data_IF_952677347389
#
_entry.id   IF_952677347389
#
_cell.length_a   1.000
_cell.length_b   1.000
_cell.length_c   1.000
_cell.angle_alpha   90.00
_cell.angle_beta   90.00
_cell.angle_gamma   90.00
#
_symmetry.space_group_name_H-M   'P 1'
#
loop_
_entity.id
_entity.type
_entity.pdbx_description
1 polymer ?
#
# COMPACT_ATOMS: atom_id res chain seq x y z
N UNK A 1 -19.23 18.09 1.75
CA UNK A 1 -18.92 16.81 1.95
C UNK A 1 -18.18 15.96 0.82
N UNK A 2 -17.20 16.31 1.04
CA UNK A 2 -16.18 15.22 -0.04
C UNK A 2 -16.89 13.72 -0.63
N UNK A 3 -17.25 13.84 -1.45
CA UNK A 3 -17.77 12.61 -2.22
C UNK A 3 -16.82 11.27 -2.14
N UNK A 4 -17.73 10.36 -2.47
CA UNK A 4 -17.19 8.88 -1.93
C UNK A 4 -15.57 8.84 -3.04
N UNK A 5 -15.76 9.31 -4.29
CA UNK A 5 -14.79 9.57 -5.30
C UNK A 5 -13.51 10.06 -4.54
N UNK A 6 -14.04 11.35 -3.79
CA UNK A 6 -12.29 12.13 -3.22
C UNK A 6 -12.03 11.25 -2.00
N UNK A 7 -12.87 10.37 -0.85
CA UNK A 7 -12.32 9.70 0.09
C UNK A 7 -11.64 8.63 -0.80
N UNK A 8 -12.09 7.87 -1.60
CA UNK A 8 -11.21 6.65 -2.80
C UNK A 8 -9.70 7.34 -3.50
N UNK A 9 -9.95 8.26 -4.30
CA UNK A 9 -8.64 8.96 -4.32
C UNK A 9 -7.96 9.26 -3.48
N UNK A 10 -7.82 10.10 -2.19
CA UNK A 10 -7.11 10.11 -0.91
C UNK A 10 -6.52 8.97 -0.56
N UNK A 11 -7.46 7.66 -0.44
CA UNK A 11 -6.75 6.62 0.55
C UNK A 11 -6.42 5.47 -0.06
N UNK A 12 -6.28 5.55 -1.65
CA UNK A 12 -6.29 4.13 -2.67
C UNK A 12 -4.61 4.06 -2.31
N UNK A 13 -3.73 4.67 -1.97
CA UNK A 13 -2.39 3.65 -1.96
C UNK A 13 -2.29 3.70 -0.36
N UNK A 14 -2.82 3.69 0.97
CA UNK A 14 -3.17 2.88 1.91
C UNK A 14 -4.07 1.55 1.82
N UNK A 15 -5.16 1.64 1.08
CA UNK A 15 -5.92 0.46 0.93
C UNK A 15 -5.12 -0.54 -0.34
N UNK A 16 -4.45 0.09 -0.91
CA UNK A 16 -3.54 -0.68 -1.86
C UNK A 16 -2.37 -1.23 -0.71
N UNK A 17 -1.29 -0.71 -0.08
CA UNK A 17 -0.43 -1.16 0.79
C UNK A 17 -1.16 -2.07 1.78
N UNK A 18 -2.32 -1.56 2.62
CA UNK A 18 -2.48 -3.06 3.26
C UNK A 18 -3.51 -4.12 2.88
N UNK A 19 -3.69 -4.02 0.99
CA UNK A 19 -4.02 -5.32 0.49
C UNK A 19 -2.27 -5.87 -0.40
N UNK A 20 -1.30 -5.34 0.02
CA UNK A 20 0.16 -6.08 -0.20
C UNK A 20 0.16 -6.65 1.07
N UNK A 21 0.38 -5.66 2.19
CA UNK A 21 0.57 -6.60 3.24
C UNK A 21 -0.26 -7.62 3.81
N UNK A 22 -1.17 -7.56 3.18
CA UNK A 22 -2.16 -9.00 3.51
C UNK A 22 -2.38 -10.48 2.49
N UNK A 23 -1.55 -9.72 1.13
CA UNK A 23 -0.92 -10.87 0.29
C UNK A 23 -0.03 -11.47 0.92
N UNK A 24 0.94 -10.68 1.21
CA UNK A 24 2.65 -10.72 1.71
C UNK A 24 2.14 -12.22 3.17
N UNK A 25 1.60 -11.75 4.48
CA UNK A 25 1.01 -12.44 5.11
C UNK A 25 0.50 -13.77 4.84
N UNK A 26 -0.35 -13.79 3.49
CA UNK A 26 -1.02 -14.87 3.15
C UNK A 26 0.32 -15.77 2.55
N UNK A 27 0.79 -15.52 2.09
CA UNK A 27 1.92 -16.41 1.51
C UNK A 27 2.55 -17.01 2.66
N UNK A 28 2.95 -16.53 3.18
CA UNK A 28 3.76 -16.80 5.01
C UNK A 28 2.95 -17.99 5.37
N UNK A 29 1.76 -17.73 5.34
CA UNK A 29 0.81 -18.80 6.52
C UNK A 29 0.59 -20.21 5.13
N UNK A 30 0.71 -19.62 3.76
CA UNK A 30 0.82 -20.88 3.09
C UNK A 30 2.04 -21.80 2.86
N UNK A 31 2.72 -20.96 3.78
CA UNK A 31 4.17 -21.64 3.58
C UNK A 31 5.46 -21.11 2.43
N UNK A 32 4.84 -19.75 2.03
CA UNK A 32 5.80 -19.34 0.90
C UNK A 32 6.32 -18.59 1.09
N UNK A 33 7.45 -18.57 2.11
CA UNK A 33 8.09 -17.81 2.79
C UNK A 33 9.36 -16.89 1.99
N UNK A 34 9.77 -17.20 0.75
CA UNK A 34 10.46 -16.43 -0.06
C UNK A 34 9.53 -15.24 -0.66
N UNK A 35 8.22 -15.66 -1.12
CA UNK A 35 7.64 -14.61 -1.57
C UNK A 35 7.13 -13.83 -0.70
N UNK A 36 6.90 -14.43 0.56
CA UNK A 36 6.19 -13.26 1.29
C UNK A 36 7.95 -12.14 1.85
N UNK A 37 8.33 -12.55 2.16
CA UNK A 37 9.69 -11.91 2.34
C UNK A 37 9.62 -10.62 1.14
N UNK A 38 9.69 -11.34 0.19
CA UNK A 38 9.90 -10.43 -0.88
C UNK A 38 8.83 -9.82 -1.24
N UNK A 39 7.79 -9.91 -0.92
CA UNK A 39 6.24 -9.34 -0.83
C UNK A 39 6.19 -7.81 -0.02
N UNK A 40 7.04 -8.45 1.61
CA UNK A 40 6.73 -7.67 2.57
C UNK A 40 7.56 -6.46 2.61
N UNK A 41 7.92 -5.70 1.76
CA UNK A 41 8.28 -4.81 1.41
C UNK A 41 7.54 -3.44 0.80
N UNK A 42 6.69 -4.00 -0.35
CA UNK A 42 5.23 -3.15 -0.93
C UNK A 42 4.94 -2.28 0.03
N UNK A 43 4.86 -2.77 0.97
CA UNK A 43 3.28 -1.65 1.63
C UNK A 43 4.25 -0.08 1.94
N UNK A 44 5.49 -0.53 2.22
CA UNK A 44 6.26 0.63 2.77
C UNK A 44 7.06 1.60 1.23
N UNK A 45 6.93 0.87 0.25
CA UNK A 45 7.49 1.41 -0.97
C UNK A 45 6.25 2.19 -1.63
N UNK A 46 4.79 1.63 -1.45
CA UNK A 46 4.01 2.21 -2.13
C UNK A 46 3.19 3.78 -1.11
N UNK A 47 3.70 3.46 0.33
CA UNK A 47 3.15 4.66 1.27
C UNK A 47 4.48 5.89 0.45
N UNK A 48 5.90 4.87 0.48
CA UNK A 48 7.19 6.04 0.69
C UNK A 48 6.59 7.14 -0.40
N UNK A 49 6.33 6.51 -1.72
CA UNK A 49 5.90 7.08 -3.44
C UNK A 49 4.86 7.80 -2.64
N UNK A 50 3.67 7.14 -2.74
CA UNK A 50 2.32 8.39 -2.13
C UNK A 50 2.79 9.39 -1.48
N UNK A 51 3.64 9.43 -0.44
CA UNK A 51 3.95 10.69 0.42
C UNK A 51 5.14 11.76 -0.36
N UNK A 52 5.50 11.43 -0.93
CA UNK A 52 6.75 11.99 -1.81
C UNK A 52 5.79 12.71 -3.10
N UNK A 53 5.11 11.99 -3.53
CA UNK A 53 4.07 12.47 -4.37
C UNK A 53 3.43 13.81 -4.22
N UNK A 54 2.53 13.17 -2.76
CA UNK A 54 1.82 14.15 -1.76
C UNK A 54 2.53 15.48 -1.80
N UNK A 55 3.87 15.04 -0.99
CA UNK A 55 4.22 16.09 -1.02
C UNK A 55 5.01 17.32 -2.01
N UNK A 56 5.46 16.84 -3.09
CA UNK A 56 5.66 17.69 -4.83
C UNK A 56 4.08 18.13 -5.24
N UNK A 57 3.06 17.71 -4.66
CA UNK A 57 1.68 18.58 -5.82
C UNK A 57 1.29 19.55 -4.27
N UNK A 58 2.22 19.76 -3.27
CA UNK A 58 2.01 20.71 -1.78
C UNK A 58 2.69 21.94 -2.16
N UNK A 59 3.94 21.56 -2.57
CA UNK A 59 4.67 22.49 -3.43
C UNK A 59 4.05 23.53 -4.30
#
# INVERSE_FOLDING_TARGET
MKNIKDFVFKWYPVILAFICLLYSVGLGLMGQTEEAQYSAHWPGTILLFALVIRQRRRV
#
